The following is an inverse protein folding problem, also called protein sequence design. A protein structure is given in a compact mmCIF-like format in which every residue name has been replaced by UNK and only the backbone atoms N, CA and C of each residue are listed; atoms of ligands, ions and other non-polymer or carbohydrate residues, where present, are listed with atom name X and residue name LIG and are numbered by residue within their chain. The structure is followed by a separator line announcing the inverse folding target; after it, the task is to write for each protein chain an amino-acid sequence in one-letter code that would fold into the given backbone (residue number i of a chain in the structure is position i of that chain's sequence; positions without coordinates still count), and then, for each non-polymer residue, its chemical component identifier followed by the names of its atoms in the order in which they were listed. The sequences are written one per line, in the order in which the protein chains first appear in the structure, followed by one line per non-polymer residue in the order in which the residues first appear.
data_IF_951431726077
#
_entry.id   IF_951431726077
#
_cell.length_a   1.000
_cell.length_b   1.000
_cell.length_c   1.000
_cell.angle_alpha   90.00
_cell.angle_beta   90.00
_cell.angle_gamma   90.00
#
_symmetry.space_group_name_H-M   'P 1'
#
loop_
_entity.id
_entity.type
_entity.pdbx_description
1 polymer ?
#
# COMPACT_ATOMS: atom_id res chain seq x y z
N UNK A 1 9.18 16.09 -14.43
CA UNK A 1 9.79 15.65 -13.16
C UNK A 1 9.95 13.19 -13.80
N UNK A 2 11.40 12.78 -13.87
CA UNK A 2 11.52 11.16 -13.91
C UNK A 2 10.70 10.54 -12.93
N UNK A 3 10.24 9.63 -13.22
CA UNK A 3 9.78 8.51 -12.26
C UNK A 3 11.07 8.07 -10.93
N UNK A 4 12.52 7.99 -11.68
CA UNK A 4 13.13 8.12 -10.27
C UNK A 4 13.24 8.80 -9.33
N UNK A 5 12.96 10.37 -9.70
CA UNK A 5 12.82 11.56 -8.60
C UNK A 5 11.52 11.87 -7.66
N UNK A 6 10.66 11.19 -8.77
CA UNK A 6 9.11 11.24 -7.96
C UNK A 6 9.52 10.10 -6.84
N UNK A 7 9.81 9.29 -7.04
CA UNK A 7 9.77 8.15 -6.17
C UNK A 7 10.86 8.22 -5.05
N UNK A 8 12.39 9.32 -5.42
CA UNK A 8 13.17 9.97 -4.09
C UNK A 8 12.24 11.29 -3.41
N UNK A 9 11.13 11.96 -4.21
CA UNK A 9 10.26 12.32 -3.00
C UNK A 9 9.97 12.28 -1.87
N UNK A 10 9.56 10.50 -2.32
CA UNK A 10 8.35 9.87 -1.46
C UNK A 10 9.69 8.63 -0.20
N UNK A 11 10.65 8.90 -0.62
CA UNK A 11 11.75 8.13 0.18
C UNK A 11 11.69 6.42 -0.52
N UNK A 12 11.20 6.50 -1.42
CA UNK A 12 10.72 4.76 -2.47
C UNK A 12 12.06 4.37 -2.98
N UNK A 13 13.16 4.78 -2.92
CA UNK A 13 14.07 4.47 -3.72
C UNK A 13 14.83 2.85 -3.34
N UNK A 14 14.28 2.37 -2.12
CA UNK A 14 14.34 0.85 -1.87
C UNK A 14 13.60 0.05 -3.22
N UNK A 15 12.32 0.65 -3.75
CA UNK A 15 11.72 -0.34 -4.67
C UNK A 15 12.55 -0.58 -5.80
N UNK A 16 12.71 -1.95 -6.38
CA UNK A 16 13.36 -2.56 -7.16
C UNK A 16 12.52 -2.52 -8.51
N UNK A 17 12.84 -1.29 -9.29
CA UNK A 17 12.30 -1.11 -10.93
C UNK A 17 13.20 -1.36 -12.07
N UNK A 18 12.79 -1.48 -13.26
CA UNK A 18 13.54 -1.72 -14.04
C UNK A 18 13.87 -0.46 -14.25
N UNK A 19 15.67 -0.31 -15.05
CA UNK A 19 15.99 1.22 -14.91
C UNK A 19 15.16 1.54 -15.99
N UNK A 20 15.38 1.41 -17.59
CA UNK A 20 13.87 1.72 -18.57
C UNK A 20 12.80 2.68 -18.17
N UNK A 21 12.03 2.10 -17.21
CA UNK A 21 11.10 2.66 -16.34
C UNK A 21 11.41 4.02 -15.69
N UNK A 22 12.01 3.88 -14.67
CA UNK A 22 13.17 4.82 -13.23
C UNK A 22 13.50 5.65 -14.53
N UNK A 23 13.81 5.78 -15.71
CA UNK A 23 14.42 7.29 -16.29
C UNK A 23 12.85 7.53 -17.50
N UNK A 24 11.84 6.70 -17.17
CA UNK A 24 10.68 7.53 -17.90
C UNK A 24 10.53 9.35 -17.53
N UNK A 25 9.28 9.84 -18.15
CA UNK A 25 8.77 11.13 -17.47
C UNK A 25 7.68 10.43 -16.55
N UNK A 26 7.58 11.02 -15.73
CA UNK A 26 6.40 10.95 -14.58
C UNK A 26 5.30 12.01 -15.12
N UNK A 27 3.79 11.23 -15.51
CA UNK A 27 2.82 12.05 -16.38
C UNK A 27 1.57 11.36 -16.24
N UNK A 28 1.59 11.35 -14.49
CA UNK A 28 -0.11 10.73 -14.62
C UNK A 28 -1.38 11.59 -15.53
N UNK A 29 -1.78 10.38 -16.44
CA UNK A 29 -3.24 11.43 -16.76
C UNK A 29 -4.34 11.11 -15.81
N UNK A 30 -5.89 11.79 -16.43
CA UNK A 30 -6.90 11.50 -15.35
C UNK A 30 -7.41 10.56 -15.07
N UNK A 31 -7.27 8.99 -15.94
CA UNK A 31 -7.46 7.87 -15.97
C UNK A 31 -6.44 7.32 -14.34
N UNK A 32 -5.59 7.94 -14.48
CA UNK A 32 -4.53 7.21 -13.41
C UNK A 32 -5.16 7.84 -12.26
N UNK A 33 -4.94 9.63 -12.05
CA UNK A 33 -5.49 10.53 -11.09
C UNK A 33 -7.35 9.65 -10.30
N UNK A 34 -7.99 9.67 -11.35
CA UNK A 34 -8.84 8.69 -11.02
C UNK A 34 -8.78 7.33 -10.52
N UNK A 35 -7.91 6.58 -11.01
CA UNK A 35 -7.77 5.30 -10.17
C UNK A 35 -6.37 5.40 -8.53
N UNK A 36 -6.11 6.56 -8.62
CA UNK A 36 -5.52 6.75 -7.55
C UNK A 36 -6.31 7.33 -6.21
N UNK A 37 -7.44 8.22 -6.92
CA UNK A 37 -8.37 8.70 -5.90
C UNK A 37 -9.30 7.60 -5.30
N UNK A 38 -9.44 6.24 -6.34
CA UNK A 38 -10.60 5.65 -5.76
C UNK A 38 -9.66 4.27 -4.51
N UNK A 39 -8.40 4.64 -4.64
CA UNK A 39 -7.55 3.39 -3.61
C UNK A 39 -7.20 4.33 -2.77
N UNK A 40 -7.11 5.42 -3.08
CA UNK A 40 -6.36 6.50 -1.66
C UNK A 40 -7.38 6.31 -0.18
N UNK A 41 -8.83 6.69 -1.32
CA UNK A 41 -10.13 6.29 -0.57
C UNK A 41 -10.20 4.99 0.55
N UNK A 42 -10.24 4.03 -0.49
CA UNK A 42 -10.14 2.58 0.17
C UNK A 42 -8.77 2.49 1.14
N UNK A 43 -7.37 3.35 1.05
CA UNK A 43 -6.73 3.34 1.85
C UNK A 43 -6.85 3.96 3.19
N UNK A 44 -7.32 4.86 3.05
CA UNK A 44 -7.59 6.16 4.25
C UNK A 44 -8.28 5.66 5.33
N UNK A 45 -9.46 4.95 4.93
CA UNK A 45 -10.25 4.64 5.83
C UNK A 45 -9.97 3.24 6.15
N UNK A 46 -8.44 2.11 6.07
CA UNK A 46 -8.46 1.05 6.63
C UNK A 46 -7.64 0.80 7.74
N UNK A 47 -8.07 -0.03 8.40
CA UNK A 47 -7.05 -0.22 9.73
C UNK A 47 -5.82 -0.66 9.26
N UNK A 48 -5.06 -0.85 7.68
CA UNK A 48 -4.49 -1.46 7.49
C UNK A 48 -3.29 0.30 7.31
N UNK A 49 -3.96 1.74 7.49
CA UNK A 49 -3.27 2.91 7.41
C UNK A 49 -3.54 3.46 8.84
N UNK A 50 -4.29 2.93 9.95
CA UNK A 50 -4.30 3.64 10.98
C UNK A 50 -4.12 2.61 11.89
N UNK A 51 -2.98 3.41 13.24
CA UNK A 51 -2.22 2.23 13.87
C UNK A 51 -3.80 1.04 14.36
N UNK A 52 -3.51 0.06 14.81
CA UNK A 52 -3.79 -0.83 15.20
C UNK A 52 -3.55 -0.99 16.99
N UNK A 53 -4.12 -0.42 17.80
CA UNK A 53 -3.72 -0.55 19.32
C UNK A 53 -3.08 -1.58 19.88
N UNK A 54 -2.46 -1.96 20.99
CA UNK A 54 -1.89 -3.63 21.11
C UNK A 54 -2.76 -4.40 21.63
N UNK A 55 -3.91 -3.46 22.33
CA UNK A 55 -4.74 -3.94 23.25
C UNK A 55 -6.17 -3.75 22.09
N UNK A 56 -6.07 -3.76 21.08
CA UNK A 56 -7.84 -3.98 19.77
C UNK A 56 -7.41 -4.76 19.18
N UNK A 57 -8.13 -5.08 18.58
CA UNK A 57 -8.27 -5.82 16.91
C UNK A 57 -7.22 -7.43 17.39
N UNK A 58 -7.37 -7.87 16.21
CA UNK A 58 -6.62 -9.44 16.18
C UNK A 58 -5.80 -9.88 14.76
N UNK A 59 -4.76 -10.58 14.78
CA UNK A 59 -3.58 -10.49 13.50
C UNK A 59 -3.97 -11.31 12.54
N UNK A 60 -5.80 -12.04 12.45
CA UNK A 60 -5.98 -12.81 11.87
C UNK A 60 -7.18 -11.44 10.73
N UNK A 61 -8.03 -10.78 11.37
CA UNK A 61 -8.44 -9.68 10.73
C UNK A 61 -7.49 -8.54 10.29
N UNK A 62 -6.39 -8.39 10.65
CA UNK A 62 -5.40 -7.72 9.95
C UNK A 62 -4.37 -8.03 9.00
N UNK A 63 -4.75 -9.41 8.95
CA UNK A 63 -3.97 -9.85 7.71
C UNK A 63 -4.78 -10.17 6.80
N UNK A 64 -6.05 -10.35 7.07
CA UNK A 64 -6.96 -10.21 5.67
C UNK A 64 -7.25 -9.04 5.29
N UNK A 65 -7.52 -8.10 5.99
CA UNK A 65 -7.48 -6.07 5.50
C UNK A 65 -6.31 -6.12 4.42
N UNK A 66 -5.08 -6.86 4.74
CA UNK A 66 -3.93 -6.06 4.02
C UNK A 66 -3.93 -7.05 2.89
N UNK A 67 -4.56 -8.41 3.15
CA UNK A 67 -4.45 -9.10 1.61
C UNK A 67 -5.70 -8.86 0.96
N UNK A 68 -6.84 -7.65 0.94
CA UNK A 68 -7.84 -7.24 0.82
C UNK A 68 -7.55 -6.88 -0.37
N UNK A 69 -6.36 -5.23 -0.01
CA UNK A 69 -5.42 -4.58 -1.19
C UNK A 69 -5.12 -5.17 -2.58
N UNK A 70 -5.22 -6.27 -2.87
CA UNK A 70 -4.66 -7.19 -3.77
C UNK A 70 -6.01 -7.39 -4.66
N UNK A 71 -6.97 -7.48 -4.19
CA UNK A 71 -8.32 -7.30 -4.76
C UNK A 71 -9.10 -5.92 -5.09
N UNK A 72 -9.03 -4.93 -3.91
CA UNK A 72 -9.13 -3.61 -4.15
C UNK A 72 -8.56 -3.08 -5.42
N UNK A 73 -7.08 -3.32 -5.56
CA UNK A 73 -6.22 -2.60 -6.46
C UNK A 73 -6.88 -3.47 -7.95
N UNK A 74 -6.67 -4.39 -7.91
CA UNK A 74 -7.43 -5.53 -9.11
C UNK A 74 -8.22 -4.59 -9.98
N UNK A 75 -9.41 -4.58 -8.86
CA UNK A 75 -11.01 -3.88 -9.31
C UNK A 75 -10.70 -2.79 -9.86
N UNK A 76 -9.80 -1.96 -9.30
CA UNK A 76 -9.76 0.09 -9.24
C UNK A 76 -8.93 -0.42 -11.15
N UNK A 77 -7.46 -1.52 -10.93
CA UNK A 77 -6.91 -1.21 -12.33
C UNK A 77 -8.01 -1.96 -13.68
N UNK A 78 -9.25 -2.84 -13.18
CA UNK A 78 -9.84 -3.42 -14.26
C UNK A 78 -11.19 -2.49 -14.44
N UNK A 79 -11.47 -1.59 -13.94
CA UNK A 79 -12.49 -0.43 -14.01
C UNK A 79 -12.24 0.55 -14.53
N UNK A 80 -11.00 1.26 -14.36
CA UNK A 80 -10.55 2.34 -15.27
C UNK A 80 -9.92 1.63 -16.54
N UNK A 81 -9.73 0.20 -16.36
CA UNK A 81 -8.76 0.29 -18.03
C UNK A 81 -7.27 0.67 -18.28
N UNK A 82 -6.61 0.04 -19.57
CA UNK A 82 -5.58 0.35 -19.59
C UNK A 82 -4.74 1.63 -19.93
N UNK A 83 -5.58 2.87 -19.54
CA UNK A 83 -5.21 3.98 -19.58
C UNK A 83 -4.65 4.45 -18.51
N UNK A 84 -4.90 3.97 -16.93
CA UNK A 84 -4.48 4.33 -15.80
C UNK A 84 -3.04 3.39 -15.70
N UNK A 85 -1.90 4.10 -16.48
CA UNK A 85 -0.83 3.25 -16.74
C UNK A 85 0.11 3.42 -15.45
N UNK A 86 0.61 4.51 -15.11
CA UNK A 86 1.47 5.17 -13.82
C UNK A 86 0.74 4.42 -12.93
N UNK A 87 -0.48 4.54 -12.53
CA UNK A 87 -0.68 4.35 -11.49
C UNK A 87 -0.81 2.46 -11.23
N UNK A 88 -1.28 1.55 -12.39
CA UNK A 88 -0.42 0.28 -12.55
C UNK A 88 0.96 0.17 -12.06
N UNK A 89 1.71 0.87 -12.75
CA UNK A 89 2.84 0.29 -12.42
C UNK A 89 3.92 0.16 -11.26
N UNK A 90 2.97 1.27 -10.60
CA UNK A 90 3.38 1.67 -9.05
C UNK A 90 2.67 0.76 -8.13
N UNK A 91 0.89 0.56 -7.98
CA UNK A 91 0.51 -0.39 -7.81
C UNK A 91 0.84 -1.77 -7.91
N UNK A 92 1.64 -2.39 -8.55
CA UNK A 92 1.93 -3.58 -9.12
C UNK A 92 2.82 -3.97 -8.38
N UNK A 93 4.24 -2.56 -7.89
CA UNK A 93 5.23 -2.55 -7.06
C UNK A 93 5.28 -3.26 -5.83
N UNK A 94 4.14 -1.83 -5.25
CA UNK A 94 3.78 -2.29 -3.78
C UNK A 94 3.30 -3.31 -3.49
N UNK A 95 2.28 -3.99 -4.25
CA UNK A 95 1.49 -5.07 -4.55
C UNK A 95 2.80 -6.42 -4.20
N UNK A 96 3.65 -6.03 -5.29
CA UNK A 96 4.31 -7.74 -5.19
C UNK A 96 5.38 -7.50 -4.15
N UNK A 97 6.08 -6.25 -3.97
CA UNK A 97 7.40 -6.06 -3.12
C UNK A 97 7.70 -5.75 -1.95
N UNK A 98 6.08 -4.94 -1.69
CA UNK A 98 5.70 -4.71 -0.09
C UNK A 98 4.46 -5.34 0.74
N UNK A 99 3.35 -6.17 -0.04
CA UNK A 99 2.63 -6.61 0.60
C UNK A 99 2.45 -8.07 0.51
N UNK A 100 2.90 -8.43 -0.95
CA UNK A 100 2.96 -10.39 -1.14
C UNK A 100 3.95 -10.90 -0.08
N UNK A 101 5.27 -10.47 0.12
CA UNK A 101 5.99 -10.93 1.04
C UNK A 101 5.35 -10.96 2.48
N UNK A 102 5.13 -9.57 2.85
CA UNK A 102 4.29 -9.54 4.27
C UNK A 102 2.96 -11.10 4.30
N UNK A 103 2.12 -10.75 3.38
CA UNK A 103 1.06 -11.64 3.23
C UNK A 103 1.30 -13.28 3.13
N UNK A 104 2.14 -13.61 2.02
CA UNK A 104 2.65 -14.83 1.97
C UNK A 104 3.06 -15.92 3.48
N UNK A 105 3.71 -14.95 4.03
CA UNK A 105 4.39 -15.00 5.10
C UNK A 105 3.41 -15.77 6.50
N UNK A 106 2.40 -14.79 6.72
CA UNK A 106 1.93 -14.30 7.60
C UNK A 106 0.62 -15.51 7.65
N UNK A 107 0.29 -15.44 6.28
CA UNK A 107 -0.25 -16.62 5.81
C UNK A 107 -0.16 -18.06 6.05
N UNK A 108 0.75 -18.54 6.14
CA UNK A 108 1.04 -19.29 6.02
C UNK A 108 1.54 -19.85 8.08
N UNK A 109 1.86 -18.71 8.58
CA UNK A 109 1.94 -18.87 9.93
C UNK A 109 0.43 -19.19 10.71
N UNK A 110 -0.34 -18.19 10.09
CA UNK A 110 -1.36 -18.32 10.46
C UNK A 110 -2.17 -20.06 10.58
N UNK A 111 -2.00 -20.31 9.28
CA UNK A 111 -2.73 -21.71 9.49
C UNK A 111 -1.87 -22.76 10.02
N UNK A 112 -0.64 -22.29 10.27
CA UNK A 112 0.25 -23.69 11.49
C UNK A 112 -0.04 -22.71 12.62
N UNK A 113 -1.18 -21.90 13.16
CA UNK A 113 -1.93 -21.65 14.36
C UNK A 113 -0.99 -20.39 15.04
N UNK A 114 0.20 -19.85 14.51
CA UNK A 114 1.14 -18.92 15.10
C UNK A 114 0.58 -17.65 15.97
N UNK A 115 -1.03 -17.53 15.51
CA UNK A 115 -2.00 -16.23 16.34
C UNK A 115 -1.87 -16.74 17.93
N UNK A 116 -2.09 -18.39 18.07
CA UNK A 116 -2.01 -18.61 19.62
C UNK A 116 -0.98 -18.45 20.18
N UNK A 117 0.22 -18.22 19.57
CA UNK A 117 1.11 -17.86 20.42
C UNK A 117 1.25 -16.18 20.68
N UNK A 118 1.73 -15.74 21.81
CA UNK A 118 2.29 -14.25 22.06
C UNK A 118 3.40 -13.41 21.53
N UNK A 119 3.74 -14.48 21.72
CA UNK A 119 5.58 -14.35 21.11
C UNK A 119 5.13 -13.72 19.54
N UNK A 120 4.57 -14.65 18.41
CA UNK A 120 4.22 -14.07 17.05
C UNK A 120 3.62 -13.54 17.11
N UNK A 121 2.26 -13.24 17.55
CA UNK A 121 1.20 -11.81 17.27
C UNK A 121 2.31 -11.12 17.87
N UNK A 122 3.69 -10.77 18.90
CA UNK A 122 4.42 -9.43 18.76
C UNK A 122 4.73 -9.16 17.27
N UNK A 123 5.52 -10.62 17.15
CA UNK A 123 6.44 -10.20 16.07
C UNK A 123 5.72 -10.03 14.55
N UNK A 124 4.27 -10.48 14.33
CA UNK A 124 3.03 -9.64 13.23
C UNK A 124 2.76 -8.44 13.58
N UNK A 125 2.53 -8.11 15.05
CA UNK A 125 2.22 -6.42 14.95
C UNK A 125 3.46 -5.30 14.85
N UNK A 126 4.74 -6.22 15.01
CA UNK A 126 6.02 -5.10 14.54
C UNK A 126 6.35 -5.28 13.56
N UNK A 127 6.21 -6.00 12.92
CA UNK A 127 5.88 -6.34 10.78
C UNK A 127 4.68 -5.52 10.44
N UNK A 128 4.08 -5.49 10.80
CA UNK A 128 2.67 -4.72 10.61
C UNK A 128 3.14 -3.06 10.59
N UNK A 129 3.40 -2.65 11.82
CA UNK A 129 3.96 -1.40 11.83
C UNK A 129 4.86 -1.14 10.71
N UNK A 130 5.65 -2.08 10.75
CA UNK A 130 6.56 -1.19 9.32
C UNK A 130 5.97 -1.63 8.19
N UNK A 131 4.94 -2.34 7.91
CA UNK A 131 4.27 -2.01 6.37
C UNK A 131 3.34 -0.94 6.61
N UNK A 132 2.49 -0.60 7.80
CA UNK A 132 1.96 0.33 8.01
C UNK A 132 2.56 1.95 7.17
N UNK A 133 3.55 1.90 7.77
CA UNK A 133 4.99 2.83 7.38
C UNK A 133 4.86 3.20 5.95
N UNK A 134 5.00 1.92 5.48
CA UNK A 134 5.45 1.97 4.17
C UNK A 134 4.06 2.19 3.18
N UNK A 135 3.03 2.03 4.09
CA UNK A 135 1.55 1.95 3.43
C UNK A 135 0.79 3.15 3.37
N UNK A 136 1.10 4.01 4.93
CA UNK A 136 1.04 5.42 4.81
C UNK A 136 1.30 6.41 3.74
N UNK A 137 2.81 6.18 3.56
CA UNK A 137 3.54 7.08 2.51
C UNK A 137 3.28 6.04 1.31
N UNK A 138 2.81 5.48 0.49
CA UNK A 138 2.03 5.38 -0.81
C UNK A 138 0.18 5.90 -0.52
N UNK A 139 -0.41 5.71 0.60
CA UNK A 139 -1.33 6.85 0.68
C UNK A 139 -0.96 8.23 0.14
N UNK A 140 -0.18 8.78 0.38
CA UNK A 140 0.16 9.96 0.33
C UNK A 140 0.64 10.05 -1.22
N UNK A 141 1.07 9.04 -1.97
CA UNK A 141 1.73 8.81 -2.81
C UNK A 141 0.14 8.94 -4.17
N UNK A 142 -0.61 8.34 -3.62
CA UNK A 142 -2.04 8.46 -4.35
C UNK A 142 -2.82 9.93 -4.14
N UNK A 143 -2.60 10.57 -2.75
CA UNK A 143 -3.21 11.62 -3.06
C UNK A 143 -2.85 13.02 -3.95
N UNK A 144 -1.11 12.67 -3.69
CA UNK A 144 -0.54 13.84 -4.73
C UNK A 144 -0.80 13.06 -6.06
N UNK A 145 -0.81 12.00 -6.70
CA UNK A 145 -1.36 11.49 -7.85
C UNK A 145 -2.34 11.89 -8.27
N UNK A 146 -3.42 11.82 -7.47
CA UNK A 146 -5.00 12.28 -7.80
C UNK A 146 -5.36 13.96 -7.81
N UNK A 147 -4.20 14.61 -7.77
CA UNK A 147 -4.67 15.95 -7.48
C UNK A 147 -4.82 16.60 -6.19
N UNK A 148 -5.31 15.91 -5.34
CA UNK A 148 -6.45 15.98 -3.89
C UNK A 148 -5.19 16.30 -3.02
N UNK A 149 -5.40 17.23 -1.66
CA UNK A 149 -5.22 17.49 -0.24
C UNK A 149 -5.17 16.22 0.35
N UNK A 150 -3.81 15.82 0.79
CA UNK A 150 -3.12 14.85 1.75
C UNK A 150 -3.90 14.64 3.31
N UNK A 151 -5.07 13.92 3.46
CA UNK A 151 -6.53 13.42 4.48
C UNK A 151 -5.69 13.13 5.12
N UNK A 152 -4.41 12.17 4.81
CA UNK A 152 -3.81 11.41 5.93
C UNK A 152 -3.76 11.60 7.43
N UNK A 153 -3.38 12.81 7.72
CA UNK A 153 -3.12 13.55 8.90
C UNK A 153 -4.19 14.48 9.21
N UNK A 154 -5.54 14.05 8.79
CA UNK A 154 -6.10 14.89 9.07
C UNK A 154 -7.33 15.25 10.99
N UNK A 155 -7.10 13.94 11.27
CA UNK A 155 -7.44 13.62 12.84
C UNK A 155 -6.62 13.74 13.43
N UNK A 156 -4.88 13.78 13.25
CA UNK A 156 -3.24 13.69 14.25
C UNK A 156 -3.65 15.16 14.74
N UNK A 157 -3.62 14.72 16.26
CA UNK A 157 -4.09 16.07 17.39
C UNK A 157 -2.52 16.16 17.95
#
# INVERSE_FOLDING_TARGET
MKWKEWLENWSMTTLKINPPFLEMEWKPKDEDKDAAWELYIELLTRITTQPLPKEHGDESTALDSIHSIFNLTREVIKRRGRLCIEFTKIAIVILNQKIRPFTAKWHKLMIDKAFENPTKCAEFRKELEELQKILLIYTKMLADMSGVEDLTELEKQ
#
